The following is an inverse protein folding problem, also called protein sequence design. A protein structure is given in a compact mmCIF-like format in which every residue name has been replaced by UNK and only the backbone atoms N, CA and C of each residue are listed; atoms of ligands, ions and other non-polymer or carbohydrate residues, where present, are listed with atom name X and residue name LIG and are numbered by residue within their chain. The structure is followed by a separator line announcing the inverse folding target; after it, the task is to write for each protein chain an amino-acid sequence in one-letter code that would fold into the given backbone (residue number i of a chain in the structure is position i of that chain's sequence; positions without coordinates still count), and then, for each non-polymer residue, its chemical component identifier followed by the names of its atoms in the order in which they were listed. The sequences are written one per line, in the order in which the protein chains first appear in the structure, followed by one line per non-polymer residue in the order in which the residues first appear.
data_IF_202412478661
#
_entry.id   IF_202412478661
#
_cell.length_a   1.000
_cell.length_b   1.000
_cell.length_c   1.000
_cell.angle_alpha   90.00
_cell.angle_beta   90.00
_cell.angle_gamma   90.00
#
_symmetry.space_group_name_H-M   'P 1'
#
loop_
_entity.id
_entity.type
_entity.pdbx_description
1 polymer ?
#
# COMPACT_ATOMS: atom_id res chain seq x y z
N UNK A 1 -22.05 -9.10 -28.31
CA UNK A 1 -21.59 -7.49 -27.70
C UNK A 1 -20.46 -8.18 -27.22
N UNK A 2 -19.09 -7.33 -27.40
CA UNK A 2 -17.99 -7.71 -26.33
C UNK A 2 -17.84 -6.79 -24.92
N UNK A 3 -18.00 -7.94 -23.87
CA UNK A 3 -18.60 -7.53 -22.80
C UNK A 3 -17.42 -6.47 -22.00
N UNK A 4 -17.47 -5.23 -22.15
CA UNK A 4 -16.92 -4.44 -21.54
C UNK A 4 -16.27 -4.29 -20.49
N UNK A 5 -15.30 -4.33 -20.16
CA UNK A 5 -15.57 -4.75 -18.50
C UNK A 5 -15.00 -3.03 -17.97
N UNK A 6 -16.21 -2.61 -17.25
CA UNK A 6 -16.19 -1.34 -16.55
C UNK A 6 -15.64 -1.56 -14.78
N UNK A 7 -15.32 -0.37 -13.70
CA UNK A 7 -14.58 -0.45 -12.86
C UNK A 7 -16.08 -1.45 -12.12
N UNK A 8 -16.99 -1.28 -12.01
CA UNK A 8 -18.19 -1.92 -10.89
C UNK A 8 -18.03 -3.40 -11.35
N UNK A 9 -18.27 -3.79 -12.95
CA UNK A 9 -17.75 -5.02 -13.49
C UNK A 9 -16.05 -6.08 -12.70
N UNK A 10 -15.15 -4.95 -12.90
CA UNK A 10 -13.76 -5.64 -12.51
C UNK A 10 -13.79 -5.48 -10.90
N UNK A 11 -14.67 -5.01 -10.06
CA UNK A 11 -14.90 -4.89 -9.01
C UNK A 11 -15.76 -5.97 -7.81
N UNK A 12 -16.76 -6.43 -9.56
CA UNK A 12 -17.22 -7.96 -8.61
C UNK A 12 -16.61 -9.24 -9.11
N UNK A 13 -15.93 -9.00 -9.99
CA UNK A 13 -14.85 -10.21 -10.32
C UNK A 13 -13.93 -10.25 -9.21
N UNK A 14 -13.25 -8.73 -8.62
CA UNK A 14 -12.19 -9.12 -7.79
C UNK A 14 -12.84 -9.53 -6.48
N UNK A 15 -13.99 -9.23 -5.96
CA UNK A 15 -15.03 -9.51 -4.55
C UNK A 15 -15.00 -10.93 -4.56
N UNK A 16 -15.12 -11.77 -5.59
CA UNK A 16 -15.64 -12.61 -6.13
C UNK A 16 -14.82 -13.71 -5.38
N UNK A 17 -15.43 -14.94 -5.10
CA UNK A 17 -14.86 -16.18 -4.78
C UNK A 17 -14.23 -16.43 -6.54
N UNK A 18 -13.11 -17.04 -6.89
CA UNK A 18 -13.18 -17.52 -8.09
C UNK A 18 -13.37 -18.34 -8.42
N UNK A 19 -13.67 -17.76 -10.47
CA UNK A 19 -14.57 -18.70 -10.51
C UNK A 19 -14.36 -18.79 -12.05
N UNK A 20 -13.55 -19.97 -12.69
CA UNK A 20 -12.75 -20.30 -13.81
C UNK A 20 -13.45 -20.19 -14.72
N UNK A 21 -14.38 -20.47 -14.98
CA UNK A 21 -15.43 -20.06 -16.26
C UNK A 21 -15.82 -18.76 -16.45
N UNK A 22 -15.38 -17.71 -15.56
CA UNK A 22 -15.55 -16.16 -15.60
C UNK A 22 -14.00 -15.82 -15.95
N UNK A 23 -13.14 -16.67 -15.12
CA UNK A 23 -11.65 -15.68 -15.65
C UNK A 23 -11.54 -16.05 -17.02
N UNK A 24 -11.71 -17.38 -17.74
CA UNK A 24 -12.09 -17.76 -19.03
C UNK A 24 -12.72 -16.55 -19.92
N UNK A 25 -13.25 -16.53 -19.60
CA UNK A 25 -14.22 -14.92 -19.79
C UNK A 25 -13.61 -13.38 -20.26
N UNK A 26 -12.92 -13.30 -18.56
CA UNK A 26 -12.32 -12.58 -18.36
C UNK A 26 -10.57 -12.02 -19.45
N UNK A 27 -10.44 -13.70 -19.57
CA UNK A 27 -8.75 -13.49 -20.21
C UNK A 27 -9.30 -12.99 -21.47
N UNK A 28 -10.31 -13.71 -22.19
CA UNK A 28 -10.70 -13.73 -23.51
C UNK A 28 -11.30 -11.90 -24.09
N UNK A 29 -11.61 -11.64 -23.35
CA UNK A 29 -12.54 -10.49 -23.00
C UNK A 29 -11.60 -8.92 -22.72
N UNK A 30 -10.68 -9.31 -21.78
CA UNK A 30 -10.36 -7.98 -21.40
C UNK A 30 -8.52 -8.04 -21.80
N UNK A 31 -8.15 -9.33 -22.13
CA UNK A 31 -6.50 -9.32 -22.23
C UNK A 31 -6.77 -10.20 -23.73
N UNK A 32 -7.61 -9.98 -24.44
CA UNK A 32 -7.91 -10.68 -25.98
C UNK A 32 -6.72 -11.84 -26.44
N UNK A 33 -7.28 -12.82 -24.96
CA UNK A 33 -6.47 -13.84 -25.04
C UNK A 33 -6.91 -14.93 -26.38
N UNK A 34 -6.38 -14.79 -27.73
CA UNK A 34 -6.32 -15.98 -28.61
C UNK A 34 -6.26 -17.22 -28.67
N UNK A 35 -5.27 -17.68 -27.88
CA UNK A 35 -5.06 -19.09 -27.87
C UNK A 35 -5.20 -19.50 -26.49
N UNK A 36 -6.49 -19.74 -26.05
CA UNK A 36 -7.09 -20.31 -24.76
C UNK A 36 -7.25 -22.31 -25.17
N UNK A 37 -6.65 -22.35 -24.34
CA UNK A 37 -7.26 -24.27 -24.17
C UNK A 37 -8.71 -24.18 -23.95
N UNK A 38 -9.56 -25.18 -24.57
CA UNK A 38 -10.69 -25.84 -24.66
C UNK A 38 -11.09 -25.90 -23.32
N UNK A 39 -10.06 -27.00 -22.97
CA UNK A 39 -10.34 -27.19 -21.13
C UNK A 39 -8.44 -27.00 -20.46
N UNK A 40 -8.83 -26.75 -19.06
CA UNK A 40 -7.48 -27.10 -18.85
C UNK A 40 -6.76 -27.96 -18.73
N UNK A 41 -5.28 -28.01 -19.46
CA UNK A 41 -4.19 -29.02 -19.26
C UNK A 41 -3.33 -28.67 -17.95
N UNK A 42 -3.72 -29.77 -17.47
CA UNK A 42 -3.24 -30.54 -16.74
C UNK A 42 -1.66 -30.60 -16.51
N UNK A 43 -0.97 -29.96 -15.81
CA UNK A 43 0.60 -30.12 -15.61
C UNK A 43 1.14 -30.56 -13.98
N UNK A 44 0.34 -30.40 -13.02
CA UNK A 44 1.04 -30.82 -11.85
C UNK A 44 -0.06 -31.40 -11.02
N UNK A 45 0.01 -32.95 -10.74
CA UNK A 45 -1.01 -33.22 -9.61
C UNK A 45 0.62 -33.62 -8.50
N UNK A 46 0.18 -33.43 -7.40
CA UNK A 46 0.20 -33.66 -5.81
C UNK A 46 -0.82 -34.10 -5.15
N UNK A 47 -0.70 -34.30 -4.07
CA UNK A 47 -1.36 -34.79 -2.84
C UNK A 47 -2.42 -33.39 -2.14
N UNK A 48 -1.72 -32.76 -2.62
CA UNK A 48 -1.98 -31.48 -1.99
C UNK A 48 -2.49 -30.41 -2.99
N UNK A 49 -2.10 -30.23 -4.00
CA UNK A 49 -2.50 -29.13 -4.84
C UNK A 49 -2.37 -29.42 -6.55
N UNK A 50 -3.40 -28.82 -7.64
CA UNK A 50 -3.30 -29.46 -8.68
C UNK A 50 -2.86 -27.84 -10.02
N UNK A 51 -2.04 -27.91 -10.95
CA UNK A 51 -1.77 -26.80 -11.98
C UNK A 51 -2.44 -27.50 -12.75
N UNK A 52 -2.88 -26.01 -13.08
CA UNK A 52 -3.49 -26.36 -14.97
C UNK A 52 -2.58 -24.83 -15.74
N UNK A 53 -2.43 -25.37 -17.22
CA UNK A 53 -2.34 -24.22 -18.13
C UNK A 53 -3.46 -24.25 -19.10
N UNK A 54 -3.70 -23.01 -18.72
CA UNK A 54 -4.98 -22.48 -19.60
C UNK A 54 -4.43 -21.91 -20.87
N UNK A 55 -3.55 -21.56 -21.05
CA UNK A 55 -3.28 -20.96 -22.57
C UNK A 55 -2.09 -20.16 -22.84
N UNK A 56 -2.53 -19.00 -23.55
CA UNK A 56 -1.09 -17.92 -23.54
C UNK A 56 -1.92 -16.04 -24.38
N UNK A 57 -1.52 -15.54 -23.72
CA UNK A 57 -1.39 -14.01 -24.40
C UNK A 57 -0.40 -13.84 -24.93
N UNK A 58 -0.47 -13.99 -26.67
CA UNK A 58 0.24 -12.84 -27.43
C UNK A 58 0.24 -11.30 -27.40
N UNK A 59 1.37 -10.78 -26.71
CA UNK A 59 1.08 -9.10 -26.55
C UNK A 59 1.43 -8.47 -27.70
N UNK A 60 0.84 -6.97 -27.65
CA UNK A 60 1.17 -6.16 -28.58
C UNK A 60 2.78 -6.30 -29.23
N UNK A 61 3.81 -6.04 -28.07
CA UNK A 61 5.12 -5.94 -27.81
C UNK A 61 5.71 -7.63 -28.39
N UNK A 62 4.88 -8.03 -29.14
CA UNK A 62 5.52 -9.73 -29.21
C UNK A 62 5.80 -10.45 -28.32
N UNK A 63 5.52 -10.43 -27.32
CA UNK A 63 6.03 -11.16 -26.10
C UNK A 63 4.92 -12.20 -25.33
N UNK A 64 5.40 -12.93 -25.16
CA UNK A 64 4.17 -14.13 -24.88
C UNK A 64 3.99 -14.47 -23.60
N UNK A 65 2.81 -14.37 -22.96
CA UNK A 65 2.28 -14.89 -21.46
C UNK A 65 1.70 -16.08 -20.99
N UNK A 66 2.13 -16.68 -20.60
CA UNK A 66 1.64 -17.99 -20.06
C UNK A 66 0.79 -18.20 -19.37
N UNK A 67 -0.38 -18.47 -19.39
CA UNK A 67 -1.41 -18.31 -18.44
C UNK A 67 -1.95 -19.61 -17.92
N UNK A 68 -2.04 -19.35 -16.35
CA UNK A 68 -1.52 -20.61 -15.49
C UNK A 68 -2.84 -20.54 -14.36
N UNK A 69 -3.71 -21.60 -13.80
CA UNK A 69 -4.36 -21.70 -12.61
C UNK A 69 -3.69 -22.67 -11.53
N UNK A 70 -3.73 -22.25 -10.55
CA UNK A 70 -3.28 -23.57 -9.58
C UNK A 70 -4.45 -23.59 -8.09
N UNK A 71 -4.35 -24.92 -7.67
CA UNK A 71 -5.90 -25.05 -6.83
C UNK A 71 -5.59 -25.27 -5.63
N UNK A 72 -4.83 -24.38 -4.72
CA UNK A 72 -4.39 -24.91 -3.24
C UNK A 72 -5.50 -25.63 -2.25
N UNK A 73 -5.39 -27.01 -2.13
CA UNK A 73 -6.11 -27.84 -1.34
C UNK A 73 -6.25 -27.51 -0.06
N UNK A 74 -4.92 -26.96 0.57
CA UNK A 74 -4.32 -26.89 2.19
C UNK A 74 -4.27 -25.18 2.42
N UNK A 75 -4.88 -24.98 3.20
CA UNK A 75 -4.97 -23.48 3.86
C UNK A 75 -4.98 -22.38 3.31
N UNK A 76 -4.79 -21.16 3.24
CA UNK A 76 -5.18 -20.07 2.42
C UNK A 76 -4.06 -19.14 1.72
N UNK A 77 -4.90 -19.23 0.84
CA UNK A 77 -3.40 -18.01 -0.30
C UNK A 77 -2.94 -16.86 0.60
N UNK A 78 -4.20 -16.24 1.62
CA UNK A 78 -3.74 -14.81 1.78
C UNK A 78 -2.77 -15.38 2.99
N UNK A 79 -2.40 -16.44 3.83
CA UNK A 79 -1.13 -17.02 4.49
C UNK A 79 -0.12 -17.43 3.76
N UNK A 80 -0.26 -18.24 3.22
CA UNK A 80 0.78 -19.27 2.24
C UNK A 80 1.64 -18.56 1.46
N UNK A 81 2.88 -17.94 1.75
CA UNK A 81 4.01 -17.30 0.56
C UNK A 81 4.90 -18.15 0.06
N UNK A 82 6.01 -18.77 1.63
CA UNK A 82 6.50 -19.63 0.87
C UNK A 82 6.27 -20.76 -0.10
N UNK A 83 5.25 -21.70 0.36
CA UNK A 83 5.00 -22.47 -0.49
C UNK A 83 4.57 -22.12 -1.95
N UNK A 84 3.81 -20.89 -2.01
CA UNK A 84 3.75 -20.73 -3.32
C UNK A 84 5.05 -20.26 -4.33
N UNK A 85 6.10 -20.07 -3.58
CA UNK A 85 7.70 -19.36 -4.50
C UNK A 85 8.10 -21.02 -4.91
N UNK A 86 8.14 -21.81 -4.37
CA UNK A 86 8.31 -23.06 -4.42
C UNK A 86 7.91 -24.03 -5.89
N UNK A 87 6.13 -23.74 -5.86
CA UNK A 87 5.43 -23.93 -6.46
C UNK A 87 6.08 -23.67 -7.80
N UNK A 88 5.97 -22.18 -7.92
CA UNK A 88 6.52 -21.34 -9.13
C UNK A 88 7.62 -21.84 -9.39
N UNK A 89 9.01 -22.42 -8.80
CA UNK A 89 9.95 -22.80 -9.34
C UNK A 89 10.12 -24.36 -10.09
N UNK A 90 9.32 -24.86 -8.88
CA UNK A 90 9.23 -26.25 -9.49
C UNK A 90 8.18 -26.53 -11.09
N UNK A 91 7.38 -25.40 -11.32
CA UNK A 91 5.97 -26.16 -12.03
C UNK A 91 6.63 -24.57 -13.11
N UNK A 92 6.77 -23.97 -13.38
CA UNK A 92 6.93 -22.18 -14.28
C UNK A 92 8.34 -22.90 -15.00
N UNK A 93 9.67 -23.23 -14.01
CA UNK A 93 10.63 -23.18 -14.62
C UNK A 93 11.06 -24.53 -15.91
N UNK A 94 10.08 -25.42 -15.75
CA UNK A 94 10.28 -26.02 -17.21
C UNK A 94 9.68 -26.10 -17.90
N UNK A 95 9.05 -24.99 -17.96
CA UNK A 95 8.14 -23.98 -19.34
C UNK A 95 8.97 -22.78 -19.97
N UNK A 96 9.51 -22.11 -18.77
CA UNK A 96 9.87 -20.87 -18.86
C UNK A 96 10.75 -20.53 -20.52
N UNK A 97 10.88 -21.76 -20.95
CA UNK A 97 12.10 -21.62 -22.28
C UNK A 97 10.87 -21.11 -23.84
N UNK A 98 9.06 -21.10 -23.42
CA UNK A 98 7.82 -21.34 -24.10
C UNK A 98 7.44 -19.77 -23.67
N UNK A 99 7.94 -19.42 -22.55
CA UNK A 99 7.21 -17.60 -21.98
C UNK A 99 8.19 -17.04 -21.52
N UNK A 100 8.14 -15.23 -22.21
CA UNK A 100 8.79 -14.22 -21.42
C UNK A 100 8.10 -14.23 -20.16
N UNK A 101 6.82 -14.60 -20.02
CA UNK A 101 6.40 -14.21 -18.51
C UNK A 101 5.18 -14.73 -18.18
N UNK A 102 4.40 -15.03 -16.81
CA UNK A 102 3.20 -15.69 -16.73
C UNK A 102 2.26 -15.43 -16.11
N UNK A 103 1.02 -15.13 -16.28
CA UNK A 103 0.03 -14.59 -15.26
C UNK A 103 -0.49 -15.65 -14.51
N UNK A 104 -0.51 -15.93 -13.21
CA UNK A 104 -0.99 -17.08 -12.50
C UNK A 104 -1.94 -16.95 -11.38
N UNK A 105 -3.21 -17.14 -11.58
CA UNK A 105 -3.66 -17.56 -10.61
C UNK A 105 -4.19 -18.58 -9.19
N UNK A 106 -3.69 -18.07 -8.42
CA UNK A 106 -3.84 -19.58 -7.13
C UNK A 106 -5.06 -19.10 -6.45
N UNK A 107 -5.78 -20.07 -6.06
CA UNK A 107 -6.57 -20.03 -5.40
C UNK A 107 -7.11 -20.98 -4.28
N UNK A 108 -7.71 -20.68 -3.31
CA UNK A 108 -7.87 -21.41 -2.17
C UNK A 108 -9.28 -21.54 -1.76
N UNK A 109 -10.36 -21.22 -2.67
CA UNK A 109 -11.98 -21.13 -2.80
C UNK A 109 -12.20 -19.55 -1.92
N UNK A 110 -11.71 -19.57 -0.80
CA UNK A 110 -12.21 -18.16 -0.16
C UNK A 110 -11.86 -16.56 -0.76
N UNK A 111 -10.08 -17.11 -0.98
CA UNK A 111 -9.03 -15.65 -1.83
C UNK A 111 -8.72 -16.40 -2.51
N UNK A 112 -8.35 -15.69 -3.56
CA UNK A 112 -7.72 -15.88 -4.76
C UNK A 112 -5.66 -15.11 -5.12
N UNK A 113 -4.99 -15.27 -6.01
CA UNK A 113 -4.12 -14.36 -5.94
C UNK A 113 -3.87 -14.35 -7.52
N UNK A 114 -4.11 -13.04 -8.13
CA UNK A 114 -3.32 -13.08 -9.67
C UNK A 114 -1.80 -12.48 -9.58
N UNK A 115 -0.79 -13.47 -9.95
CA UNK A 115 0.26 -12.98 -9.90
C UNK A 115 1.15 -13.04 -11.05
N UNK A 116 1.98 -12.00 -11.58
CA UNK A 116 2.23 -11.32 -12.70
C UNK A 116 3.93 -12.03 -12.60
N UNK A 117 4.21 -13.19 -13.41
CA UNK A 117 6.21 -13.37 -13.17
C UNK A 117 6.67 -13.51 -13.95
N UNK A 118 7.38 -12.41 -13.86
CA UNK A 118 8.12 -12.35 -14.88
C UNK A 118 10.20 -12.12 -14.66
N UNK A 119 10.64 -12.61 -15.93
CA UNK A 119 12.14 -12.24 -15.56
C UNK A 119 13.00 -11.18 -16.03
N UNK A 120 13.58 -10.21 -15.07
CA UNK A 120 13.97 -9.32 -15.48
C UNK A 120 15.65 -9.51 -16.00
N UNK A 121 15.65 -8.96 -17.07
CA UNK A 121 16.71 -9.75 -17.67
C UNK A 121 18.01 -8.58 -17.50
N UNK A 122 19.28 -8.91 -16.87
CA UNK A 122 19.75 -8.71 -16.47
C UNK A 122 20.25 -8.58 -15.14
N UNK A 123 19.19 -8.93 -13.81
CA UNK A 123 19.46 -9.67 -12.32
C UNK A 123 19.47 -10.95 -12.26
N UNK A 124 20.96 -11.12 -11.35
CA UNK A 124 21.21 -12.07 -11.32
C UNK A 124 20.37 -12.97 -10.75
N UNK A 125 18.75 -12.65 -10.21
CA UNK A 125 18.17 -13.47 -8.58
C UNK A 125 16.66 -13.88 -9.67
N UNK A 126 16.24 -14.50 -8.87
CA UNK A 126 15.15 -15.18 -9.23
C UNK A 126 13.88 -14.51 -9.84
N UNK A 127 12.89 -14.95 -10.50
CA UNK A 127 12.05 -14.22 -11.29
C UNK A 127 10.99 -13.34 -10.07
N UNK A 128 10.91 -12.09 -10.34
CA UNK A 128 10.02 -11.20 -9.18
C UNK A 128 8.30 -11.60 -9.79
N UNK A 129 7.87 -12.33 -8.83
CA UNK A 129 6.17 -11.83 -8.98
C UNK A 129 5.91 -10.85 -8.07
N UNK A 130 4.86 -10.26 -9.10
CA UNK A 130 3.85 -9.03 -8.63
C UNK A 130 2.42 -9.63 -8.44
N UNK A 131 2.24 -9.42 -6.94
CA UNK A 131 0.88 -9.99 -6.59
C UNK A 131 -0.29 -9.39 -6.29
N UNK A 132 -1.80 -9.52 -6.57
CA UNK A 132 -2.98 -8.99 -6.42
C UNK A 132 -3.66 -10.10 -5.50
N UNK A 133 -4.59 -9.60 -4.32
CA UNK A 133 -5.22 -10.46 -3.42
C UNK A 133 -6.70 -10.29 -3.68
N UNK A 134 -7.24 -11.52 -4.04
CA UNK A 134 -8.65 -11.10 -3.84
C UNK A 134 -9.64 -12.08 -3.35
N UNK A 135 -11.02 -12.03 -3.60
CA UNK A 135 -12.40 -12.76 -3.26
C UNK A 135 -12.77 -12.41 -1.57
N UNK A 136 -12.48 -10.89 -1.16
CA UNK A 136 -13.06 -10.92 0.32
C UNK A 136 -13.55 -9.16 -0.03
N UNK A 137 -14.73 -9.29 0.42
CA UNK A 137 -15.14 -7.89 0.75
C UNK A 137 -14.35 -6.67 1.67
N UNK A 138 -13.32 -7.51 2.32
CA UNK A 138 -12.76 -6.41 3.43
C UNK A 138 -11.84 -5.89 2.48
N UNK A 139 -11.25 -6.29 1.63
CA UNK A 139 -10.08 -5.43 0.72
C UNK A 139 -10.70 -4.31 -0.27
N UNK A 140 -9.51 -3.77 -0.05
CA UNK A 140 -9.75 -2.38 -0.89
C UNK A 140 -9.20 -2.69 -2.44
N UNK A 141 -10.28 -2.85 -3.37
CA UNK A 141 -10.07 -3.19 -4.53
C UNK A 141 -9.49 -1.83 -5.89
N UNK A 142 -9.51 -0.93 -5.06
CA UNK A 142 -9.48 0.52 -5.76
C UNK A 142 -7.85 -0.05 -6.61
N UNK A 143 -6.81 -0.14 -6.05
CA UNK A 143 -5.34 0.25 -6.70
C UNK A 143 -5.77 -0.87 -8.05
N UNK A 144 -6.12 -1.87 -8.07
CA UNK A 144 -5.96 -3.16 -9.05
C UNK A 144 -7.14 -3.07 -9.92
N UNK A 145 -8.38 -2.49 -9.50
CA UNK A 145 -9.15 -1.67 -10.45
C UNK A 145 -8.59 -0.21 -11.58
N UNK A 146 -8.06 0.43 -11.14
CA UNK A 146 -7.14 1.50 -11.41
C UNK A 146 -5.84 1.28 -12.20
N UNK A 147 -5.55 -0.47 -12.07
CA UNK A 147 -4.44 -0.42 -12.54
C UNK A 147 -4.44 -1.44 -13.99
N UNK A 148 -6.32 -2.14 -13.74
CA UNK A 148 -6.16 -2.67 -14.87
C UNK A 148 -7.01 -1.71 -16.18
N UNK A 149 -8.48 -0.90 -15.21
CA UNK A 149 -8.53 0.43 -16.47
C UNK A 149 -7.38 0.88 -16.83
N UNK A 150 -6.23 1.40 -16.36
CA UNK A 150 -4.68 1.77 -17.25
C UNK A 150 -4.64 0.66 -18.42
N UNK A 151 -4.58 -0.97 -18.00
CA UNK A 151 -4.41 -1.88 -19.38
C UNK A 151 -5.48 -1.49 -20.30
N UNK A 152 -6.54 -1.38 -19.85
CA UNK A 152 -7.59 -1.29 -20.96
C UNK A 152 -7.87 -0.02 -21.39
N UNK A 153 -6.75 1.36 -21.11
CA UNK A 153 -6.61 2.73 -21.77
C UNK A 153 -5.55 2.18 -22.66
N UNK A 154 -4.46 1.75 -22.30
CA UNK A 154 -3.39 1.70 -23.14
C UNK A 154 -2.46 0.19 -23.78
N UNK A 155 -3.79 -0.72 -23.74
CA UNK A 155 -3.09 -1.89 -24.17
C UNK A 155 -2.62 -2.92 -23.64
N UNK A 156 -2.94 -4.15 -23.65
CA UNK A 156 -2.25 -5.29 -23.55
C UNK A 156 -1.00 -5.32 -24.27
N UNK A 157 -0.07 -4.96 -23.27
CA UNK A 157 1.88 -5.13 -24.05
C UNK A 157 2.59 -5.47 -22.42
N UNK A 158 3.26 -6.03 -22.99
CA UNK A 158 4.67 -6.79 -21.50
C UNK A 158 4.92 -5.68 -21.10
N UNK A 159 5.17 -4.23 -21.62
CA UNK A 159 5.88 -3.25 -20.40
C UNK A 159 4.39 -2.73 -19.87
N UNK A 160 2.95 -2.26 -20.30
CA UNK A 160 2.10 -2.48 -19.78
C UNK A 160 1.76 -3.25 -18.29
N UNK A 161 1.68 -4.28 -18.98
CA UNK A 161 1.69 -5.33 -17.89
C UNK A 161 2.70 -5.34 -16.69
N UNK A 162 4.03 -4.90 -16.96
CA UNK A 162 5.20 -4.72 -16.03
C UNK A 162 4.80 -3.24 -15.12
N UNK A 163 4.51 -2.75 -15.69
CA UNK A 163 4.03 -1.52 -14.79
C UNK A 163 2.66 -1.34 -14.38
N UNK A 164 1.58 -1.90 -14.82
CA UNK A 164 -0.06 -2.30 -14.09
C UNK A 164 0.46 -2.84 -12.64
N UNK A 165 1.21 -3.97 -12.33
CA UNK A 165 1.44 -4.31 -11.16
C UNK A 165 3.51 -4.03 -10.76
N UNK A 166 3.99 -3.31 -10.89
CA UNK A 166 4.91 -3.01 -10.79
C UNK A 166 4.66 -1.97 -9.19
N UNK A 167 5.58 -2.50 -8.38
CA UNK A 167 4.85 -1.77 -6.91
C UNK A 167 5.77 -0.31 -6.85
N UNK A 168 6.51 -0.06 -7.63
CA UNK A 168 7.58 1.27 -7.42
C UNK A 168 6.88 2.37 -8.32
N UNK A 169 6.17 2.23 -9.50
CA UNK A 169 5.51 2.63 -10.53
C UNK A 169 4.33 3.50 -9.48
N UNK A 170 3.64 2.53 -8.43
CA UNK A 170 2.84 2.76 -7.48
C UNK A 170 3.10 3.42 -6.98
N UNK A 171 4.50 3.43 -6.21
CA UNK A 171 4.95 4.11 -4.98
C UNK A 171 5.23 5.74 -5.61
N UNK A 172 5.53 5.98 -6.81
CA UNK A 172 6.11 7.17 -7.21
C UNK A 172 4.92 8.18 -7.49
N UNK A 173 3.78 7.34 -8.21
CA UNK A 173 2.31 8.05 -8.29
C UNK A 173 1.61 8.65 -6.89
N UNK A 174 2.00 7.46 -5.92
CA UNK A 174 1.65 7.84 -4.76
C UNK A 174 1.95 9.17 -3.94
N UNK A 175 3.56 9.03 -4.02
CA UNK A 175 4.00 9.90 -3.62
C UNK A 175 3.70 11.57 -4.50
N UNK A 176 3.30 11.43 -5.43
CA UNK A 176 3.43 12.60 -6.63
C UNK A 176 1.76 12.93 -5.81
N UNK A 177 0.49 12.47 -5.80
CA UNK A 177 -0.40 13.08 -5.06
C UNK A 177 -0.33 13.38 -3.70
N UNK A 178 0.40 12.64 -2.76
CA UNK A 178 0.25 12.70 -1.43
C UNK A 178 0.98 14.03 -1.61
N UNK A 179 2.46 14.62 -2.24
CA UNK A 179 2.64 16.28 -2.34
C UNK A 179 1.51 16.93 -2.69
N UNK A 180 1.07 16.45 -3.53
CA UNK A 180 -0.42 17.38 -3.69
C UNK A 180 -1.02 17.89 -3.08
N UNK A 181 -1.54 16.78 -2.10
CA UNK A 181 -2.24 16.65 -0.56
C UNK A 181 -1.72 17.08 -0.11
N UNK A 182 -0.35 17.41 0.14
CA UNK A 182 0.82 18.32 1.40
C UNK A 182 0.18 19.75 1.13
N UNK A 183 0.53 19.80 -0.86
CA UNK A 183 0.89 21.49 -0.96
C UNK A 183 -0.31 22.12 -0.69
N UNK A 184 -1.64 21.37 -0.90
CA UNK A 184 -3.27 21.61 -0.66
C UNK A 184 -2.97 22.34 1.03
N UNK A 185 -2.85 21.83 1.56
CA UNK A 185 -2.98 22.31 3.17
C UNK A 185 -1.98 23.54 3.44
N UNK A 186 -0.84 23.74 2.91
CA UNK A 186 0.24 24.86 2.79
C UNK A 186 -0.16 25.56 2.35
N UNK A 187 -0.79 25.68 0.95
CA UNK A 187 -1.49 26.79 0.44
C UNK A 187 -2.56 27.10 1.18
N UNK A 188 -3.57 26.33 1.65
CA UNK A 188 -4.67 27.08 2.93
C UNK A 188 -4.38 27.69 3.75
N UNK A 189 -3.09 27.79 4.38
CA UNK A 189 -2.53 28.14 5.38
C UNK A 189 -1.62 29.50 5.00
N UNK A 190 -0.84 29.39 4.11
CA UNK A 190 0.09 30.14 3.94
C UNK A 190 -0.40 31.48 2.38
N UNK A 191 -1.19 30.82 1.74
CA UNK A 191 -1.90 31.91 0.00
C UNK A 191 -0.94 30.78 -0.77
N UNK A 192 0.15 30.09 -0.47
CA UNK A 192 1.53 29.62 -1.39
C UNK A 192 1.19 28.49 -1.59
N UNK A 193 1.97 28.21 -2.42
CA UNK A 193 2.29 26.80 -3.41
C UNK A 193 3.38 26.80 -4.58
N UNK A 194 4.29 25.81 -4.16
CA UNK A 194 5.38 25.05 -4.95
C UNK A 194 4.81 24.67 -6.19
N UNK A 195 4.63 24.97 -7.37
CA UNK A 195 4.11 25.34 -9.05
C UNK A 195 5.71 24.85 -9.66
N UNK A 196 5.62 23.76 -10.42
CA UNK A 196 7.02 23.21 -12.00
C UNK A 196 6.39 24.32 -13.20
N UNK A 197 7.51 25.08 -12.93
CA UNK A 197 7.47 26.35 -14.22
C UNK A 197 9.00 25.65 -15.13
N UNK A 198 8.24 24.66 -16.10
CA UNK A 198 10.02 24.13 -16.51
C UNK A 198 10.11 23.06 -16.09
N UNK A 199 11.89 23.39 -15.67
CA UNK A 199 12.81 22.54 -15.17
C UNK A 199 12.65 22.43 -13.66
N UNK A 200 12.09 23.88 -13.05
CA UNK A 200 12.18 24.29 -11.62
C UNK A 200 11.02 24.53 -10.75
N UNK A 201 11.38 24.30 -9.06
CA UNK A 201 10.24 24.75 -8.55
C UNK A 201 10.22 26.23 -8.22
N UNK A 202 9.35 26.79 -8.51
CA UNK A 202 8.48 28.19 -8.07
C UNK A 202 7.84 28.24 -7.01
N UNK A 203 8.27 29.29 -6.10
CA UNK A 203 6.87 29.58 -5.13
C UNK A 203 5.92 30.68 -5.49
N UNK A 204 5.07 30.53 -5.78
CA UNK A 204 3.76 31.30 -6.15
C UNK A 204 2.45 31.68 -5.16
N UNK A 205 1.76 32.74 -4.90
CA UNK A 205 0.97 33.60 -3.89
C UNK A 205 -0.12 32.89 -5.22
N UNK A 206 -1.37 32.17 -4.49
CA UNK A 206 -2.02 31.42 -5.54
C UNK A 206 -3.60 31.80 -4.88
N UNK A 207 -3.15 32.66 -3.74
CA UNK A 207 -4.95 32.28 -2.57
C UNK A 207 -4.44 33.50 -1.53
N UNK A 208 -5.24 33.97 -0.95
CA UNK A 208 -5.10 34.56 0.59
C UNK A 208 -4.98 33.35 1.93
N UNK A 209 -3.90 34.22 2.63
CA UNK A 209 -3.54 33.40 3.60
C UNK A 209 -4.39 33.10 4.83
N UNK A 210 -4.39 31.92 5.81
CA UNK A 210 -5.63 32.15 6.72
C UNK A 210 -5.33 32.52 7.97
N UNK A 211 -5.91 33.69 8.03
CA UNK A 211 -4.90 34.50 9.49
C UNK A 211 -4.96 33.39 10.58
N UNK A 212 -6.20 33.08 10.92
CA UNK A 212 -5.78 32.24 12.58
C UNK A 212 -4.59 31.47 12.30
N UNK A 213 -4.27 30.69 11.26
CA UNK A 213 -3.49 29.46 11.51
C UNK A 213 -2.43 30.32 11.63
N UNK A 214 -2.47 31.75 9.95
CA UNK A 214 -0.77 32.28 10.39
C UNK A 214 -0.49 32.75 11.82
N UNK A 215 -1.49 33.39 12.81
CA UNK A 215 -1.51 33.59 14.33
C UNK A 215 -1.02 32.50 14.43
N UNK A 216 -1.84 31.83 14.60
CA UNK A 216 -0.80 30.13 15.58
C UNK A 216 0.22 29.80 15.41
N UNK A 217 0.92 29.94 14.36
CA UNK A 217 1.94 30.04 14.12
C UNK A 217 3.24 30.72 14.05
N UNK A 218 2.69 32.11 14.37
CA UNK A 218 3.78 32.84 14.64
C UNK A 218 4.01 33.16 13.46
N UNK A 219 3.60 33.30 11.85
CA UNK A 219 3.96 33.67 10.78
C UNK A 219 4.89 32.78 10.14
N UNK A 220 5.42 31.68 11.05
CA UNK A 220 6.27 30.52 10.57
C UNK A 220 6.18 29.82 9.55
N UNK A 221 6.38 29.99 8.23
CA UNK A 221 6.22 29.62 7.34
C UNK A 221 6.94 27.78 7.50
N UNK A 222 8.14 27.48 7.80
CA UNK A 222 9.07 26.36 8.27
C UNK A 222 7.87 25.52 9.15
N UNK A 223 7.69 26.16 10.52
CA UNK A 223 6.86 25.87 11.59
C UNK A 223 5.66 24.87 11.14
N UNK A 224 5.08 25.82 9.94
CA UNK A 224 3.90 25.15 9.22
C UNK A 224 3.78 24.21 8.73
N UNK A 225 5.27 24.15 7.67
CA UNK A 225 5.75 22.97 6.56
C UNK A 225 5.90 21.78 7.49
N UNK A 226 6.42 21.78 8.68
CA UNK A 226 6.64 20.77 9.68
C UNK A 226 5.83 19.78 10.38
N UNK A 227 4.92 20.87 10.37
CA UNK A 227 3.78 20.77 11.28
C UNK A 227 2.63 19.90 10.23
N UNK A 228 2.18 20.33 9.09
CA UNK A 228 1.79 19.94 8.14
C UNK A 228 2.50 18.10 7.87
N UNK A 229 3.30 18.29 7.06
CA UNK A 229 4.28 17.06 7.01
C UNK A 229 4.32 15.78 8.47
N UNK A 230 4.27 16.78 9.54
CA UNK A 230 3.98 15.99 10.73
C UNK A 230 2.64 15.41 11.05
N UNK A 231 1.64 15.79 10.77
CA UNK A 231 -0.10 15.46 11.12
C UNK A 231 0.03 14.57 9.48
N UNK A 232 -0.23 14.69 8.45
CA UNK A 232 0.04 14.01 7.55
C UNK A 232 0.59 12.41 7.37
N UNK A 233 1.79 12.58 8.05
CA UNK A 233 2.86 11.68 7.84
C UNK A 233 2.19 10.79 9.37
N UNK A 234 1.43 11.42 10.28
CA UNK A 234 0.85 10.32 11.22
C UNK A 234 -0.31 9.31 10.94
N UNK A 235 -1.20 10.11 9.38
CA UNK A 235 -2.24 9.58 9.22
C UNK A 235 -1.53 8.72 8.15
N UNK A 236 -1.10 8.88 7.40
CA UNK A 236 -0.41 7.46 6.52
C UNK A 236 0.06 6.73 7.36
N UNK A 237 1.01 6.72 8.21
CA UNK A 237 1.40 5.86 9.34
C UNK A 237 -0.24 5.06 9.73
N UNK A 238 -1.05 5.51 9.99
CA UNK A 238 -2.73 4.71 10.92
C UNK A 238 -3.13 3.87 9.79
N UNK A 239 -2.73 4.31 8.34
CA UNK A 239 -2.97 3.00 7.39
C UNK A 239 -2.21 2.10 7.61
N UNK A 240 -1.01 1.97 7.55
CA UNK A 240 -0.65 0.54 8.40
C UNK A 240 -0.84 -0.13 9.06
N UNK A 241 -1.23 1.00 10.32
CA UNK A 241 -1.90 0.52 11.21
C UNK A 241 -2.80 -0.31 11.43
N UNK A 242 -3.81 0.11 10.44
CA UNK A 242 -5.53 -0.62 10.68
C UNK A 242 -5.31 -1.53 9.34
N UNK A 243 -4.10 -1.64 8.62
CA UNK A 243 -3.92 -3.22 7.52
C UNK A 243 -3.42 -4.64 8.71
N UNK A 244 -2.79 -3.85 9.58
CA UNK A 244 -2.46 -5.22 10.77
C UNK A 244 -3.47 -5.11 11.68
N UNK A 245 -4.92 -4.97 11.24
CA UNK A 245 -6.14 -5.31 12.25
C UNK A 245 -6.16 -4.03 13.31
N UNK A 246 -5.15 -3.61 14.03
CA UNK A 246 -4.26 -3.22 14.93
C UNK A 246 -5.51 -1.70 15.40
N UNK A 247 -5.93 -1.40 14.82
CA UNK A 247 -7.44 -0.14 15.32
C UNK A 247 -8.68 -0.70 15.31
N UNK A 248 -8.73 -1.48 16.21
CA UNK A 248 -10.03 -2.06 16.82
C UNK A 248 -10.64 -3.28 15.97
N UNK A 249 -9.50 -4.04 14.62
CA UNK A 249 -9.86 -5.29 13.89
C UNK A 249 -10.44 -4.75 12.71
N UNK A 250 -10.74 -3.10 12.30
CA UNK A 250 -11.20 -2.56 11.45
C UNK A 250 -10.02 -1.90 10.11
N UNK A 251 -10.25 -3.26 9.15
CA UNK A 251 -9.34 -2.68 7.94
C UNK A 251 -9.15 -1.44 7.25
N UNK A 252 -10.68 -0.18 7.35
CA UNK A 252 -10.93 0.50 6.95
C UNK A 252 -11.16 1.69 7.97
N UNK A 253 -10.51 1.54 8.86
CA UNK A 253 -10.95 2.46 10.32
C UNK A 253 -10.76 3.62 9.94
N UNK A 254 -9.73 4.51 9.38
CA UNK A 254 -9.78 5.52 9.41
C UNK A 254 -10.91 6.40 8.19
N UNK A 255 -11.04 5.55 7.69
CA UNK A 255 -12.45 6.29 6.62
C UNK A 255 -13.69 6.04 7.32
N UNK A 256 -13.97 4.83 7.91
CA UNK A 256 -15.05 4.57 8.97
C UNK A 256 -15.27 5.75 9.72
N UNK A 257 -13.98 5.98 10.43
CA UNK A 257 -13.72 6.95 11.71
C UNK A 257 -14.26 8.39 10.78
N UNK A 258 -14.12 9.03 9.75
CA UNK A 258 -14.16 10.03 9.40
C UNK A 258 -15.87 10.18 8.50
N UNK A 259 -16.50 8.90 7.88
CA UNK A 259 -17.61 9.02 6.91
C UNK A 259 -18.58 8.88 8.42
N UNK A 260 -18.60 7.90 9.67
CA UNK A 260 -19.80 7.89 10.19
C UNK A 260 -19.48 9.35 11.03
N UNK A 261 -18.54 10.16 11.54
CA UNK A 261 -18.73 11.19 12.35
C UNK A 261 -19.71 12.50 11.70
N UNK A 262 -20.43 13.00 12.51
CA UNK A 262 -21.24 13.84 12.23
C UNK A 262 -20.66 15.37 11.47
N UNK A 263 -21.31 16.16 10.42
CA UNK A 263 -20.75 17.51 10.35
C UNK A 263 -19.89 18.20 11.29
N UNK A 264 -20.61 18.46 12.58
CA UNK A 264 -20.26 19.01 13.52
C UNK A 264 -18.21 18.76 13.94
N UNK A 265 -18.71 17.59 13.93
CA UNK A 265 -17.37 17.13 14.28
C UNK A 265 -16.14 16.77 13.26
N UNK A 266 -16.82 16.70 12.12
CA UNK A 266 -15.90 16.38 10.58
C UNK A 266 -15.04 17.99 10.56
N UNK A 267 -16.15 19.49 10.59
CA UNK A 267 -15.78 20.44 11.04
C UNK A 267 -14.30 20.82 11.93
N UNK A 268 -14.24 19.96 13.11
CA UNK A 268 -13.23 20.14 13.90
C UNK A 268 -12.20 18.81 14.17
N UNK A 269 -12.00 17.61 12.93
CA UNK A 269 -12.07 16.58 13.23
C UNK A 269 -10.85 16.80 13.75
N UNK A 270 -9.38 17.44 13.35
CA UNK A 270 -8.09 17.10 13.70
C UNK A 270 -8.15 17.28 15.67
N UNK A 271 -8.75 18.50 15.87
CA UNK A 271 -8.65 18.64 17.12
C UNK A 271 -9.70 17.56 18.48
N UNK A 272 -10.42 17.63 17.35
CA UNK A 272 -11.95 16.13 18.42
C UNK A 272 -11.46 14.81 18.08
N UNK A 273 -11.14 14.26 16.97
CA UNK A 273 -10.72 13.05 17.12
C UNK A 273 -9.25 12.65 16.72
N UNK A 274 -8.64 13.24 15.78
CA UNK A 274 -7.13 12.53 15.31
C UNK A 274 -6.17 13.05 16.19
N UNK A 275 -5.92 14.48 16.94
CA UNK A 275 -5.15 14.46 17.87
C UNK A 275 -5.66 13.54 19.32
N UNK A 276 -6.56 13.72 19.87
CA UNK A 276 -6.70 12.45 20.94
C UNK A 276 -6.34 11.37 20.62
N UNK A 277 -6.85 10.95 19.06
CA UNK A 277 -6.16 9.88 18.71
C UNK A 277 -4.91 9.90 18.76
N UNK A 278 -3.82 10.34 18.40
CA UNK A 278 -2.56 10.44 18.38
C UNK A 278 -1.78 10.32 19.91
N UNK A 279 -2.21 11.55 20.66
CA UNK A 279 -1.60 11.55 21.73
C UNK A 279 -2.46 11.36 23.26
N UNK A 280 -4.06 10.73 22.80
CA UNK A 280 -4.86 10.38 24.16
C UNK A 280 -4.87 8.89 24.48
N UNK A 281 -4.41 8.01 22.53
CA UNK A 281 -4.57 7.22 22.77
C UNK A 281 -3.16 6.21 22.47
N UNK A 282 -2.85 6.41 21.18
CA UNK A 282 -1.04 5.72 20.48
C UNK A 282 -0.13 6.28 21.66
N UNK A 283 -0.10 7.20 22.27
CA UNK A 283 1.05 7.70 22.51
C UNK A 283 0.94 7.44 24.52
N UNK A 284 -0.46 7.11 24.84
CA UNK A 284 -1.00 7.20 26.48
C UNK A 284 -1.05 5.66 26.80
N UNK A 285 -0.29 4.89 27.65
CA UNK A 285 -0.83 3.74 28.07
C UNK A 285 -1.90 3.47 28.46
N UNK A 286 -2.83 2.91 28.21
CA UNK A 286 -4.39 2.46 28.57
C UNK A 286 -4.92 2.58 29.83
N UNK A 287 -3.87 2.74 30.85
CA UNK A 287 -4.24 3.17 32.61
C UNK A 287 -4.49 4.47 32.55
N UNK A 288 -3.60 5.03 32.03
CA UNK A 288 -3.93 6.75 31.74
C UNK A 288 -4.75 7.39 30.79
N UNK A 289 -5.26 7.06 29.92
CA UNK A 289 -5.78 7.14 28.81
C UNK A 289 -7.11 8.30 28.82
N UNK A 290 -8.32 7.49 30.32
CA UNK A 290 -9.41 8.29 31.04
C UNK A 290 -8.55 9.63 31.94
N UNK A 291 -7.74 9.24 32.19
CA UNK A 291 -7.26 10.64 32.88
C UNK A 291 -6.36 11.69 32.25
N UNK A 292 -5.87 11.35 31.28
CA UNK A 292 -5.15 12.28 30.28
C UNK A 292 -6.02 13.03 29.46
N UNK A 293 -7.45 12.25 28.95
CA UNK A 293 -8.63 12.69 28.43
C UNK A 293 -9.23 13.98 29.75
N UNK A 294 -9.57 13.35 30.55
CA UNK A 294 -9.79 14.37 30.85
C UNK A 294 -9.06 15.63 31.40
N UNK A 295 -8.29 15.55 31.39
CA UNK A 295 -6.86 16.79 31.45
C UNK A 295 -7.12 17.73 30.11
N UNK A 296 -7.27 17.08 29.26
CA UNK A 296 -7.23 18.23 27.60
C UNK A 296 -8.38 18.24 27.49
N UNK A 297 -9.13 17.55 27.95
CA UNK A 297 -11.24 17.91 27.54
C UNK A 297 -11.13 17.10 26.16
N UNK A 298 -10.74 15.89 26.13
CA UNK A 298 -11.13 14.80 25.05
C UNK A 298 -12.35 13.98 25.18
N UNK A 299 -12.97 14.31 24.31
CA UNK A 299 -14.37 12.91 24.13
C UNK A 299 -13.68 11.56 23.79
N UNK A 300 -13.45 10.51 24.57
CA UNK A 300 -12.93 9.58 23.81
C UNK A 300 -14.02 9.14 22.85
N UNK A 301 -15.48 8.87 23.29
CA UNK A 301 -16.49 8.48 22.76
C UNK A 301 -16.43 8.50 21.35
N UNK A 302 -16.07 9.58 20.91
CA UNK A 302 -15.93 10.01 19.30
C UNK A 302 -14.84 8.85 18.38
N UNK A 303 -14.00 8.37 19.37
CA UNK A 303 -13.81 7.21 18.38
C UNK A 303 -13.69 5.86 19.01
N UNK A 304 -14.38 5.56 17.74
CA UNK A 304 -15.09 4.02 18.26
C UNK A 304 -14.25 2.91 18.43
N UNK A 305 -14.38 1.87 19.63
CA UNK A 305 -13.33 0.60 20.12
C UNK A 305 -12.10 1.72 20.43
N UNK A 306 -12.34 2.91 20.99
CA UNK A 306 -10.77 2.92 21.76
C UNK A 306 -9.54 2.43 22.71
N UNK A 307 -10.63 1.71 23.35
CA UNK A 307 -9.90 0.35 24.71
C UNK A 307 -9.50 0.03 23.71
N UNK A 308 -9.39 -0.93 22.70
CA UNK A 308 -8.83 -1.42 21.80
C UNK A 308 -7.38 -1.35 20.99
N UNK A 309 -7.51 0.44 20.78
CA UNK A 309 -6.15 1.40 20.44
C UNK A 309 -5.46 0.24 20.79
N UNK A 310 -4.22 0.46 19.73
CA UNK A 310 -2.75 -0.01 20.94
C UNK A 310 -2.01 1.26 21.26
N UNK A 311 -1.03 1.01 21.95
CA UNK A 311 -0.26 1.89 23.04
C UNK A 311 0.94 1.90 22.24
N UNK A 312 1.24 2.99 21.24
CA UNK A 312 2.49 2.53 20.78
C UNK A 312 4.30 3.07 20.59
N UNK A 313 4.23 4.01 21.83
CA UNK A 313 5.01 4.68 22.50
C UNK A 313 6.43 5.32 21.65
N UNK A 314 6.07 5.80 20.78
CA UNK A 314 6.84 6.52 19.85
C UNK A 314 7.15 7.98 19.23
N UNK A 315 8.35 8.19 18.76
CA UNK A 315 8.14 9.76 18.88
C UNK A 315 7.15 9.99 17.68
N UNK A 316 6.74 9.57 16.40
CA UNK A 316 6.07 9.84 15.65
C UNK A 316 4.76 10.87 16.75
N UNK A 317 4.08 9.83 17.30
CA UNK A 317 2.64 10.12 18.45
C UNK A 317 3.37 11.09 19.66
N UNK A 318 4.67 11.64 19.55
CA UNK A 318 4.56 12.24 20.86
C UNK A 318 4.43 14.08 20.61
N UNK A 319 3.84 14.57 21.67
CA UNK A 319 3.14 15.76 21.14
C UNK A 319 4.33 17.37 20.94
N UNK A 320 4.82 17.91 20.26
CA UNK A 320 5.79 19.02 20.78
C UNK A 320 4.96 20.16 20.47
N UNK A 321 6.15 21.47 21.16
CA UNK A 321 5.28 22.48 20.73
C UNK A 321 4.70 23.43 19.41
N UNK A 322 4.74 22.29 18.15
CA UNK A 322 4.29 22.52 16.91
C UNK A 322 2.67 22.20 16.78
N UNK A 323 2.40 20.74 17.94
CA UNK A 323 0.99 20.15 18.15
C UNK A 323 0.49 21.16 18.96
N UNK A 324 0.64 21.76 19.55
CA UNK A 324 -0.19 22.80 20.64
C UNK A 324 -1.01 23.81 19.98
N UNK A 325 -0.58 24.17 18.82
CA UNK A 325 -0.84 25.22 18.09
C UNK A 325 -2.32 24.53 17.15
N UNK A 326 -3.19 25.05 17.91
CA UNK A 326 -5.09 25.23 17.24
C UNK A 326 -5.20 25.21 16.10
N UNK A 327 -5.51 24.39 15.57
CA UNK A 327 -5.51 24.16 13.83
C UNK A 327 -6.72 23.36 13.39
N UNK A 328 -7.52 24.50 12.83
CA UNK A 328 -8.85 24.34 12.54
C UNK A 328 -8.80 24.25 10.74
N UNK A 329 -9.17 22.84 9.87
CA UNK A 329 -9.36 23.24 8.45
C UNK A 329 -10.37 22.84 8.11
N UNK A 330 -10.92 23.53 6.71
CA UNK A 330 -12.56 23.00 6.33
C UNK A 330 -11.91 21.37 6.09
N UNK A 331 -13.38 21.06 6.66
CA UNK A 331 -13.35 19.47 6.18
C UNK A 331 -13.41 19.08 4.87
N UNK A 332 -13.61 19.30 3.99
CA UNK A 332 -12.85 19.32 3.11
C UNK A 332 -11.62 19.01 2.54
N UNK A 333 -10.49 19.22 3.14
CA UNK A 333 -9.35 18.66 3.25
C UNK A 333 -8.99 17.44 3.78
N UNK A 334 -9.56 17.11 4.54
CA UNK A 334 -9.38 16.09 5.81
C UNK A 334 -10.18 14.77 4.77
N UNK A 335 -11.70 15.09 4.02
CA UNK A 335 -12.25 14.39 2.94
C UNK A 335 -11.57 13.66 1.95
N UNK A 336 -11.34 14.95 1.12
CA UNK A 336 -10.07 14.58 0.06
C UNK A 336 -8.67 13.49 0.68
N UNK A 337 -8.08 14.16 1.62
CA UNK A 337 -7.06 13.38 1.73
C UNK A 337 -7.25 11.67 2.29
N UNK A 338 -8.53 11.42 3.18
CA UNK A 338 -8.84 9.77 3.31
C UNK A 338 -9.56 9.56 1.81
N UNK A 339 -10.00 10.29 1.22
CA UNK A 339 -10.51 9.67 -0.25
C UNK A 339 -9.18 9.16 -1.01
N UNK A 340 -8.13 10.12 -0.86
CA UNK A 340 -7.03 9.74 -1.54
C UNK A 340 -6.33 8.42 -0.99
N UNK A 341 -5.98 8.51 0.28
CA UNK A 341 -5.86 7.28 0.68
C UNK A 341 -6.49 5.82 0.50
N UNK A 342 -7.56 5.97 0.57
CA UNK A 342 -8.64 4.67 0.29
C UNK A 342 -8.88 4.40 -1.43
N UNK A 343 -7.56 5.10 -1.92
CA UNK A 343 -7.58 4.88 -3.77
C UNK A 343 -6.30 3.57 -3.44
N UNK A 344 -5.50 3.56 -2.34
CA UNK A 344 -4.47 2.33 -2.34
C UNK A 344 -4.50 1.46 -1.68
N UNK A 345 -4.37 0.15 -1.67
CA UNK A 345 -3.99 -0.98 -0.85
C UNK A 345 -2.52 -0.60 -0.25
N UNK A 346 -2.68 -0.65 1.19
CA UNK A 346 -1.47 -0.41 1.52
C UNK A 346 -0.98 -1.90 2.32
N UNK A 347 0.22 -1.93 2.07
CA UNK A 347 1.21 -3.38 2.28
C UNK A 347 1.71 -3.62 3.50
N UNK A 348 1.76 -4.32 4.40
CA UNK A 348 2.74 -4.90 5.53
C UNK A 348 3.56 -5.61 5.23
N UNK A 349 3.60 -6.53 4.40
CA UNK A 349 4.52 -7.65 4.22
C UNK A 349 5.71 -7.78 3.74
N UNK A 350 6.68 -7.59 4.81
CA UNK A 350 8.31 -7.21 4.24
C UNK A 350 8.49 -8.96 3.93
N UNK A 351 8.20 -9.66 4.04
CA UNK A 351 8.36 -11.29 4.48
C UNK A 351 9.51 -12.27 3.41
N UNK A 352 9.24 -11.97 2.36
CA UNK A 352 9.28 -12.40 0.80
C UNK A 352 10.01 -11.46 0.06
N UNK A 353 10.79 -11.27 0.09
CA UNK A 353 11.96 -10.31 -0.89
C UNK A 353 10.90 -10.77 -2.78
N UNK A 354 10.62 -11.98 -2.81
CA UNK A 354 10.49 -12.60 -4.00
C UNK A 354 9.14 -12.63 -4.26
N UNK A 355 8.35 -12.26 -3.56
CA UNK A 355 6.90 -12.05 -3.39
C UNK A 355 6.26 -10.89 -3.33
N UNK A 356 6.09 -9.66 -4.06
CA UNK A 356 5.68 -8.25 -3.26
C UNK A 356 3.93 -7.87 -3.78
N UNK A 357 3.54 -7.83 -3.17
CA UNK A 357 1.91 -7.42 -3.24
C UNK A 357 1.92 -6.35 -3.68
N UNK A 358 1.26 -5.76 -4.57
CA UNK A 358 1.02 -4.79 -5.42
C UNK A 358 0.48 -3.82 -4.12
N UNK A 359 1.08 -2.89 -3.58
CA UNK A 359 -0.20 -1.66 -2.54
C UNK A 359 1.60 -0.65 -2.34
N UNK A 360 0.79 0.44 -1.33
CA UNK A 360 1.96 1.06 -0.58
C UNK A 360 2.83 -0.01 0.71
N UNK A 361 4.15 0.22 0.84
CA UNK A 361 5.02 -0.92 1.64
C UNK A 361 5.49 0.95 2.25
N UNK A 362 4.93 0.09 4.04
CA UNK A 362 6.20 1.16 4.58
C UNK A 362 7.01 1.88 4.82
N UNK A 363 8.31 1.10 3.89
CA UNK A 363 9.20 2.28 2.77
C UNK A 363 9.06 3.43 2.25
N UNK A 364 7.67 3.19 2.25
CA UNK A 364 7.12 4.38 1.43
C UNK A 364 7.19 5.50 2.72
N UNK A 365 7.12 5.28 4.09
CA UNK A 365 7.13 6.64 4.89
C UNK A 365 8.48 7.16 4.74
N UNK A 366 9.59 6.13 4.97
CA UNK A 366 10.87 6.81 4.69
C UNK A 366 10.97 8.02 3.42
N UNK A 367 10.64 7.15 2.38
CA UNK A 367 10.72 8.06 1.18
C UNK A 367 10.04 9.63 1.30
N UNK A 368 8.31 9.31 2.01
CA UNK A 368 7.70 10.49 2.45
C UNK A 368 8.54 11.81 3.07
N UNK A 369 9.15 11.41 4.59
CA UNK A 369 9.90 11.94 4.72
C UNK A 369 11.12 12.03 4.73
N UNK A 370 11.89 11.28 3.74
CA UNK A 370 13.29 11.85 3.16
C UNK A 370 12.39 13.40 2.02
N UNK A 371 11.83 13.11 1.17
CA UNK A 371 11.65 13.98 0.26
C UNK A 371 10.27 14.81 0.48
N UNK A 372 9.48 15.23 1.29
CA UNK A 372 8.87 16.37 1.75
C UNK A 372 9.80 17.35 2.33
N UNK A 373 11.09 17.20 2.48
CA UNK A 373 12.17 17.61 3.27
C UNK A 373 12.58 18.94 2.02
N UNK A 374 11.40 20.01 2.05
CA UNK A 374 12.68 20.64 1.32
C UNK A 374 13.93 21.42 1.50
N UNK A 375 14.68 21.37 3.26
CA UNK A 375 15.43 21.39 3.76
C UNK A 375 16.48 20.16 3.67
N UNK A 376 16.39 19.60 3.02
CA UNK A 376 17.10 17.89 2.85
C UNK A 376 18.98 17.99 2.31
N UNK A 377 19.34 18.89 1.08
CA UNK A 377 20.58 18.92 1.28
C UNK A 377 20.63 19.94 2.14
N UNK A 378 20.84 20.33 3.13
CA UNK A 378 21.48 21.18 4.38
C UNK A 378 21.43 19.83 5.24
N UNK A 379 21.42 19.32 5.54
CA UNK A 379 20.75 18.69 6.47
C UNK A 379 21.24 16.78 6.74
N UNK A 380 21.20 16.25 5.23
CA UNK A 380 21.97 14.81 4.80
C UNK A 380 21.77 13.77 5.82
N UNK A 381 20.10 14.23 5.39
CA UNK A 381 19.35 12.48 6.23
C UNK A 381 18.87 11.85 4.95
N UNK A 382 19.36 11.05 4.56
CA UNK A 382 19.18 9.60 4.33
C UNK A 382 18.59 8.47 4.67
N UNK A 383 17.12 7.89 4.18
CA UNK A 383 16.68 6.87 4.64
C UNK A 383 18.09 5.33 4.31
N UNK A 384 17.94 4.68 5.02
CA UNK A 384 18.70 3.21 4.56
C UNK A 384 17.94 2.93 3.64
N UNK A 385 18.50 2.26 2.09
CA UNK A 385 17.49 1.81 1.72
C UNK A 385 17.39 -0.06 2.23
N UNK A 386 16.06 -0.58 1.67
CA UNK A 386 15.71 -1.92 2.69
C UNK A 386 16.94 -2.85 2.10
N UNK A 387 16.88 -3.15 1.00
CA UNK A 387 18.55 -3.81 0.82
C UNK A 387 19.60 -4.13 1.88
N UNK A 388 19.97 -2.94 2.43
CA UNK A 388 20.86 -1.90 2.91
C UNK A 388 21.07 -2.73 4.20
N UNK A 389 19.48 -2.35 4.65
CA UNK A 389 19.04 -2.70 6.28
C UNK A 389 18.43 -4.39 6.01
N UNK A 390 18.09 -4.93 5.24
CA UNK A 390 18.02 -6.40 5.54
C UNK A 390 19.51 -6.96 5.47
N UNK A 391 20.20 -6.66 4.35
CA UNK A 391 22.00 -7.14 4.87
C UNK A 391 22.09 -6.95 6.12
N UNK A 392 22.22 -5.64 6.60
CA UNK A 392 22.78 -5.31 7.94
C UNK A 392 22.04 -6.16 9.28
N UNK A 393 21.09 -6.29 8.90
CA UNK A 393 19.93 -7.29 9.95
C UNK A 393 20.63 -8.74 10.07
N UNK A 394 20.77 -9.04 8.95
CA UNK A 394 21.13 -10.38 8.72
C UNK A 394 22.32 -10.72 8.70
N UNK A 395 23.34 -9.92 8.97
CA UNK A 395 24.63 -10.07 9.00
C UNK A 395 25.06 -9.98 10.64
N UNK A 396 24.20 -9.20 11.46
CA UNK A 396 23.96 -8.55 12.80
C UNK A 396 23.31 -10.04 13.50
N UNK A 397 22.49 -10.60 13.19
CA UNK A 397 21.30 -11.80 13.42
C UNK A 397 22.85 -13.05 13.39
N UNK A 398 23.56 -13.18 12.28
CA UNK A 398 24.85 -13.76 11.49
C UNK A 398 25.72 -14.26 12.65
N UNK A 399 25.99 -13.15 13.05
CA UNK A 399 27.27 -12.79 14.32
C UNK A 399 27.00 -12.83 15.49
N UNK A 400 25.61 -12.23 16.32
CA UNK A 400 25.05 -12.69 17.11
C UNK A 400 25.07 -14.57 17.56
N UNK A 401 24.41 -15.01 16.48
CA UNK A 401 24.57 -16.53 17.06
C UNK A 401 25.39 -17.34 16.94
N UNK A 402 26.81 -16.46 15.91
CA UNK A 402 27.92 -16.99 16.15
C UNK A 402 28.89 -16.37 17.33
N UNK A 403 28.69 -15.80 17.63
CA UNK A 403 29.57 -15.67 19.28
C UNK A 403 28.72 -15.67 20.49
N UNK A 404 27.02 -16.63 20.54
CA UNK A 404 26.82 -17.50 21.44
C UNK A 404 26.37 -18.42 21.17
N UNK A 405 26.82 -19.11 20.38
CA UNK A 405 26.73 -20.63 20.13
C UNK A 405 27.86 -20.95 19.17
N UNK A 406 29.14 -20.95 19.75
CA UNK A 406 30.96 -21.17 19.22
C UNK A 406 31.07 -22.67 18.78
N UNK A 407 29.87 -23.23 19.16
CA UNK A 407 30.06 -25.14 18.52
C UNK A 407 29.56 -25.68 17.22
N UNK A 408 28.97 -24.58 16.23
CA UNK A 408 29.03 -24.43 15.05
C UNK A 408 27.79 -25.22 14.74
N UNK A 409 26.62 -25.58 15.46
CA UNK A 409 25.25 -26.22 14.39
C UNK A 409 24.43 -25.49 13.83
N UNK A 410 25.12 -24.11 13.94
CA UNK A 410 24.43 -23.12 12.66
C UNK A 410 25.04 -22.37 11.46
N UNK A 411 26.34 -22.89 11.55
CA UNK A 411 27.04 -22.41 10.65
C UNK A 411 26.72 -22.73 9.30
N UNK A 412 25.84 -23.20 9.01
CA UNK A 412 25.58 -23.85 7.69
C UNK A 412 24.41 -23.19 6.76
N UNK A 413 23.85 -22.57 7.62
CA UNK A 413 22.08 -21.82 7.18
C UNK A 413 22.35 -20.73 6.16
#
# INVERSE_FOLDING_TARGET
MATIYTSDSLRKLFQSSFNLAQWYSFLQHFFNASELKEKPERIIESTSDEGYYLGNINTADSYRIGLFHYNIRQGSVANKRVGLRNLVKSFINPTWGEFDAALVVFDSGDHWRLSFICDIKGEATSPKRYTYVFGSDDLLYRTPIERFNFLKKKGISFENLRTAFSVEALSDEFFDKYREQYADFIQYITGKRFVKVGSKWEEKVLGEPDPALMQAFNHNEKKIRDYVKKMMGRIVFLYFVQRKGWLNGDYRYMSNLYTNSSDAIKADFLDKVLEPMFFGLLNTPASERVTNAKRHDWDLSLIPGWENIPYLNGGLFEQDDIDKCRSVFPQEYFKQLFEFFDTYNFTIDENDPDDNEVGIDPEMLGHIFENLLEDNKDKGAFYTPKEIVQYMCRQSVIQYLKSHEPDGQYASA
#
